data_IF_423105617410
#
_entry.id   IF_423105617410
#
_cell.length_a   1.000
_cell.length_b   1.000
_cell.length_c   1.000
_cell.angle_alpha   90.00
_cell.angle_beta   90.00
_cell.angle_gamma   90.00
#
_symmetry.space_group_name_H-M   'P 1'
#
loop_
_entity.id
_entity.type
_entity.pdbx_description
1 polymer ?
#
# COMPACT_ATOMS: atom_id res chain seq x y z
N UNK A 1 38.55 -16.76 -1.76
CA UNK A 1 37.61 -17.44 -0.69
C UNK A 1 36.03 -17.34 -0.41
N UNK A 2 35.50 -18.36 -0.12
CA UNK A 2 34.21 -18.93 -0.41
C UNK A 2 33.24 -19.17 -1.91
N UNK A 3 33.13 -20.11 -2.13
CA UNK A 3 32.61 -21.50 -1.51
C UNK A 3 31.11 -21.79 -1.20
N UNK A 4 30.34 -20.97 -1.86
CA UNK A 4 29.07 -21.48 -1.56
C UNK A 4 28.32 -22.43 -2.77
N UNK A 5 28.28 -24.10 -2.18
CA UNK A 5 27.58 -25.32 -2.96
C UNK A 5 26.48 -25.32 -2.83
N UNK A 6 25.21 -25.58 -3.96
CA UNK A 6 24.24 -26.04 -3.93
C UNK A 6 24.01 -27.54 -3.69
N UNK A 7 23.39 -27.84 -2.66
CA UNK A 7 23.28 -29.27 -2.12
C UNK A 7 21.98 -29.85 -2.92
N UNK A 8 22.59 -30.50 -3.57
CA UNK A 8 21.34 -31.78 -4.54
C UNK A 8 21.79 -33.05 -4.22
N UNK A 9 20.36 -33.61 -3.51
CA UNK A 9 20.50 -34.92 -3.31
C UNK A 9 18.84 -35.41 -3.56
N UNK A 10 18.81 -36.58 -4.38
CA UNK A 10 17.08 -36.97 -4.73
C UNK A 10 16.91 -38.22 -3.56
N UNK A 11 15.65 -38.65 -4.49
CA UNK A 11 15.10 -40.42 -3.62
C UNK A 11 14.23 -40.25 -3.13
N UNK A 12 12.92 -40.69 -3.46
CA UNK A 12 12.32 -42.18 -4.29
C UNK A 12 10.56 -41.71 -4.46
N UNK A 13 9.96 -41.88 -6.05
CA UNK A 13 9.69 -43.14 -6.17
C UNK A 13 8.59 -42.91 -7.35
N UNK A 14 9.12 -44.24 -8.28
CA UNK A 14 8.11 -44.33 -9.75
C UNK A 14 7.57 -43.81 -10.54
N UNK A 15 8.10 -44.04 -11.66
CA UNK A 15 7.21 -44.53 -12.72
C UNK A 15 7.48 -43.40 -14.08
N UNK A 16 7.64 -43.95 -15.15
CA UNK A 16 7.57 -43.44 -16.51
C UNK A 16 7.11 -43.67 -17.45
N UNK A 17 6.37 -42.71 -18.12
CA UNK A 17 6.04 -42.75 -19.68
C UNK A 17 6.31 -41.41 -20.57
N UNK A 18 6.59 -41.90 -21.69
CA UNK A 18 7.13 -41.16 -22.88
C UNK A 18 6.04 -39.96 -23.52
N UNK A 19 6.80 -38.53 -23.90
CA UNK A 19 6.64 -38.70 -25.28
C UNK A 19 6.82 -37.16 -25.59
N UNK A 20 6.62 -36.40 -26.98
CA UNK A 20 7.51 -35.24 -26.74
C UNK A 20 7.01 -34.25 -28.07
N UNK A 21 7.33 -32.97 -27.74
CA UNK A 21 6.70 -32.13 -28.53
C UNK A 21 7.80 -30.85 -28.92
N UNK A 22 8.49 -30.79 -29.53
CA UNK A 22 9.39 -29.59 -29.61
C UNK A 22 8.47 -28.42 -30.01
N UNK A 23 9.09 -27.12 -29.40
CA UNK A 23 8.97 -25.76 -30.26
C UNK A 23 10.23 -24.93 -29.63
N UNK A 24 10.79 -24.52 -30.88
CA UNK A 24 11.35 -23.56 -30.52
C UNK A 24 11.29 -21.77 -30.37
N UNK A 25 12.59 -21.76 -30.04
CA UNK A 25 12.64 -19.80 -29.65
C UNK A 25 11.54 -18.97 -29.87
N UNK A 26 10.83 -18.18 -28.88
CA UNK A 26 10.30 -16.96 -29.40
C UNK A 26 11.15 -16.07 -28.18
N UNK A 27 11.90 -15.07 -28.95
CA UNK A 27 12.12 -13.93 -28.28
C UNK A 27 11.13 -12.49 -28.43
N UNK A 28 10.68 -12.42 -27.08
CA UNK A 28 9.68 -11.81 -27.36
C UNK A 28 10.64 -9.99 -26.99
N UNK A 29 10.49 -9.69 -28.28
CA UNK A 29 10.94 -8.23 -28.15
C UNK A 29 9.76 -7.59 -27.49
N UNK A 30 10.89 -6.48 -26.24
CA UNK A 30 9.70 -6.09 -25.04
C UNK A 30 9.20 -4.69 -26.54
N UNK A 31 8.13 -4.55 -26.20
CA UNK A 31 7.44 -2.82 -26.37
C UNK A 31 8.53 -1.68 -26.32
N UNK A 32 8.69 -1.28 -26.76
CA UNK A 32 9.41 0.52 -26.43
C UNK A 32 7.88 1.19 -25.87
N UNK A 33 8.03 1.48 -24.75
CA UNK A 33 7.42 2.30 -23.32
C UNK A 33 7.52 3.51 -24.48
N UNK A 34 6.23 4.46 -24.78
CA UNK A 34 6.45 5.61 -25.28
C UNK A 34 6.01 6.51 -23.68
N UNK A 35 6.92 8.11 -23.84
CA UNK A 35 6.86 8.65 -22.26
C UNK A 35 5.50 9.38 -22.17
N UNK A 36 4.44 8.60 -21.40
CA UNK A 36 2.98 9.05 -21.74
C UNK A 36 3.22 10.48 -20.97
N UNK A 37 3.17 11.47 -21.33
CA UNK A 37 3.04 12.65 -20.74
C UNK A 37 1.64 13.25 -20.04
N UNK A 38 1.45 12.33 -19.45
CA UNK A 38 0.35 12.83 -18.77
C UNK A 38 -0.07 12.81 -17.40
N UNK A 39 -0.52 13.66 -16.65
CA UNK A 39 -0.62 14.08 -15.20
C UNK A 39 -1.60 13.00 -14.54
N UNK A 40 -0.87 11.80 -13.25
CA UNK A 40 -1.03 11.12 -12.88
C UNK A 40 -2.08 11.31 -12.19
N UNK A 41 -2.85 12.05 -11.43
CA UNK A 41 -3.95 12.62 -11.08
C UNK A 41 -5.38 13.20 -12.06
N UNK A 42 -5.15 12.93 -13.25
CA UNK A 42 -6.25 13.57 -13.90
C UNK A 42 -7.19 12.68 -14.03
N UNK A 43 -6.76 11.05 -13.42
CA UNK A 43 -8.06 10.07 -13.68
C UNK A 43 -7.69 9.14 -12.47
N UNK A 44 -7.19 9.52 -11.33
CA UNK A 44 -6.67 8.96 -9.40
C UNK A 44 -8.66 9.24 -9.07
N UNK A 45 -9.16 8.08 -9.72
CA UNK A 45 -10.64 8.05 -8.87
C UNK A 45 -10.12 7.34 -7.25
N UNK A 46 -10.19 8.02 -6.42
CA UNK A 46 -9.77 7.49 -4.89
C UNK A 46 -11.04 6.25 -4.59
N UNK A 47 -10.24 4.98 -4.50
CA UNK A 47 -11.28 4.11 -3.76
C UNK A 47 -11.82 4.17 -2.98
N UNK A 48 -13.02 4.39 -3.08
CA UNK A 48 -13.93 4.16 -2.07
C UNK A 48 -14.24 2.97 -0.86
N UNK A 49 -13.11 3.01 -0.11
CA UNK A 49 -13.61 1.67 0.51
C UNK A 49 -13.91 2.07 2.02
N UNK A 50 -15.31 1.75 1.85
CA UNK A 50 -16.07 1.55 3.31
C UNK A 50 -15.45 1.24 4.30
N UNK A 51 -15.60 2.18 5.21
CA UNK A 51 -15.14 2.00 6.68
C UNK A 51 -15.89 0.65 7.33
N UNK A 52 -15.75 -0.23 7.96
CA UNK A 52 -15.94 -0.84 8.98
C UNK A 52 -17.03 -0.48 10.50
N UNK A 53 -18.05 -0.68 10.46
CA UNK A 53 -18.50 -0.43 11.68
C UNK A 53 -17.96 0.24 13.05
N UNK A 54 -18.31 0.71 13.82
CA UNK A 54 -17.65 1.40 15.22
C UNK A 54 -18.06 0.01 16.10
N UNK A 55 -16.92 -0.46 16.78
CA UNK A 55 -17.13 -1.11 17.96
C UNK A 55 -17.82 -0.70 19.01
N UNK A 56 -18.64 -1.37 20.15
CA UNK A 56 -19.34 -0.85 20.83
C UNK A 56 -18.45 -0.69 21.65
N UNK A 57 -18.28 0.53 22.84
CA UNK A 57 -17.30 0.62 23.98
C UNK A 57 -18.30 0.13 25.11
N UNK A 58 -19.11 -0.11 25.28
CA UNK A 58 -19.73 -0.84 26.58
C UNK A 58 -20.05 -2.53 26.61
N UNK A 59 -19.92 -2.93 25.12
CA UNK A 59 -19.65 -4.48 25.10
C UNK A 59 -17.99 -4.68 24.98
N UNK A 60 -17.35 -4.38 24.65
CA UNK A 60 -16.01 -4.44 24.00
C UNK A 60 -15.19 -3.18 23.95
N UNK A 61 -14.74 -2.96 24.77
CA UNK A 61 -13.79 -1.36 25.38
C UNK A 61 -12.36 -1.77 24.08
N UNK A 62 -11.97 -2.94 24.81
CA UNK A 62 -10.45 -3.55 23.95
C UNK A 62 -10.37 -3.35 22.58
N UNK A 63 -11.93 -3.82 21.98
CA UNK A 63 -11.41 -3.76 20.77
C UNK A 63 -11.92 -2.38 20.26
N UNK A 64 -12.92 -1.45 21.05
CA UNK A 64 -13.28 -0.39 20.23
C UNK A 64 -11.72 0.86 20.60
N UNK A 65 -10.63 0.35 21.46
CA UNK A 65 -9.23 1.24 21.91
C UNK A 65 -8.43 0.95 20.21
N UNK A 66 -8.47 -0.07 19.67
CA UNK A 66 -7.49 -0.73 18.94
C UNK A 66 -8.57 -0.07 17.14
N UNK A 67 -9.64 0.48 17.36
CA UNK A 67 -9.99 0.59 16.25
C UNK A 67 -10.09 2.34 15.38
N UNK A 68 -10.06 2.92 14.42
CA UNK A 68 -9.44 4.32 13.95
C UNK A 68 -10.98 5.23 14.64
N UNK A 69 -12.09 4.44 14.87
CA UNK A 69 -12.86 5.65 15.63
C UNK A 69 -12.45 6.21 16.95
N UNK A 70 -11.61 5.20 17.79
CA UNK A 70 -10.80 5.82 18.95
C UNK A 70 -9.58 6.27 18.69
N UNK A 71 -9.03 6.37 17.36
CA UNK A 71 -7.85 7.69 17.09
C UNK A 71 -8.58 8.69 16.90
N UNK A 72 -9.73 8.70 16.14
CA UNK A 72 -10.12 9.77 14.96
C UNK A 72 -10.68 10.87 16.54
N UNK A 73 -11.41 10.15 17.80
CA UNK A 73 -11.97 11.00 18.68
C UNK A 73 -10.51 11.27 19.51
N UNK A 74 -10.13 11.04 20.06
CA UNK A 74 -8.70 11.35 20.76
C UNK A 74 -7.82 12.59 19.79
N UNK A 75 -7.65 12.22 18.85
CA UNK A 75 -7.29 13.15 17.64
C UNK A 75 -7.64 14.52 17.49
N UNK A 76 -8.89 14.33 17.53
CA UNK A 76 -10.49 15.41 17.39
C UNK A 76 -9.66 16.52 17.96
N UNK A 77 -9.06 16.88 18.90
CA UNK A 77 -8.89 17.91 19.57
C UNK A 77 -7.83 18.77 19.56
N UNK A 78 -6.50 17.84 19.12
CA UNK A 78 -5.51 18.18 18.30
C UNK A 78 -5.65 18.66 16.81
N UNK A 79 -6.57 18.12 15.78
CA UNK A 79 -6.94 18.28 14.97
C UNK A 79 -8.03 19.90 15.01
N UNK A 80 -8.85 20.29 16.17
CA UNK A 80 -9.81 21.38 16.27
C UNK A 80 -8.73 22.29 16.20
N UNK A 81 -7.64 22.41 17.00
CA UNK A 81 -6.40 23.11 17.79
C UNK A 81 -5.86 23.29 16.28
N UNK A 82 -5.20 22.74 15.79
CA UNK A 82 -4.45 22.81 14.87
C UNK A 82 -5.44 23.76 13.39
N UNK A 83 -6.50 23.37 13.12
CA UNK A 83 -7.48 23.86 12.29
C UNK A 83 -7.41 25.12 12.31
N UNK A 84 -7.60 25.77 13.29
CA UNK A 84 -7.47 27.44 14.02
C UNK A 84 -5.96 27.83 14.12
N UNK A 85 -4.83 27.53 13.98
CA UNK A 85 -3.70 27.60 14.13
C UNK A 85 -3.39 28.14 15.60
N UNK A 86 -4.13 27.63 16.67
CA UNK A 86 -3.66 27.52 17.99
C UNK A 86 -3.36 26.85 18.56
N UNK A 87 -2.00 25.82 17.74
CA UNK A 87 -1.70 24.79 18.74
C UNK A 87 -0.22 25.64 19.10
N UNK A 88 -0.33 25.14 20.46
CA UNK A 88 1.43 25.94 20.98
C UNK A 88 2.50 24.86 20.69
N UNK A 89 2.20 23.64 20.47
CA UNK A 89 3.87 23.41 20.32
C UNK A 89 4.21 22.94 18.47
N UNK A 90 3.57 23.24 17.82
CA UNK A 90 3.96 23.55 16.07
C UNK A 90 2.98 24.65 15.53
N UNK A 91 3.50 25.05 14.60
CA UNK A 91 2.63 26.47 13.18
C UNK A 91 2.67 25.11 12.40
N UNK A 92 0.65 25.34 11.98
CA UNK A 92 0.56 24.78 10.62
C UNK A 92 0.67 25.96 9.85
N UNK A 93 1.65 25.76 8.65
CA UNK A 93 1.41 26.49 7.33
C UNK A 93 0.71 25.85 6.69
N UNK A 94 -0.71 26.58 6.93
CA UNK A 94 -1.64 26.60 5.68
C UNK A 94 -1.44 27.06 4.10
N UNK A 95 -0.02 27.93 3.97
CA UNK A 95 -0.24 28.20 2.26
C UNK A 95 0.90 27.20 1.90
N UNK A 96 1.15 25.99 2.51
CA UNK A 96 2.37 24.86 2.13
C UNK A 96 1.09 23.76 1.72
N UNK A 97 -0.64 23.75 2.12
CA UNK A 97 -1.25 22.66 2.26
C UNK A 97 -1.66 22.08 1.16
N UNK A 98 -1.76 23.22 0.00
CA UNK A 98 -1.83 22.62 -1.42
C UNK A 98 -1.13 21.74 -2.47
N UNK A 99 0.28 21.79 -1.79
CA UNK A 99 1.21 21.10 -2.03
C UNK A 99 1.52 19.90 -1.45
N UNK A 100 1.02 19.89 -0.05
CA UNK A 100 1.54 18.63 0.38
C UNK A 100 0.14 17.51 0.13
N UNK A 101 -1.06 18.12 0.21
CA UNK A 101 -2.15 17.70 -0.83
C UNK A 101 -1.71 16.84 -1.88
N UNK A 102 -0.93 17.81 -2.94
CA UNK A 102 -0.74 17.17 -3.84
C UNK A 102 -0.18 15.75 -4.19
N UNK A 103 0.76 16.36 -3.02
CA UNK A 103 2.26 14.75 -3.26
C UNK A 103 1.60 13.50 -2.45
N UNK A 104 0.54 13.78 -1.56
CA UNK A 104 -0.24 12.57 -0.90
C UNK A 104 -1.11 11.94 -1.93
N UNK A 105 -1.33 12.35 -3.20
CA UNK A 105 -2.49 11.65 -4.10
C UNK A 105 -1.65 11.33 -5.42
N UNK A 106 -0.93 11.83 -5.49
CA UNK A 106 0.80 11.41 -6.59
C UNK A 106 1.02 10.17 -6.51
#
# INVERSE_FOLDING_TARGET
>A
MGLFSRKDKKSSAADADKGPGSDAGSIHKSPASKPMNGNPSANASLPHVPLPRAPDPALNPAAYLRSIYAVRERSKYVFELAKRNKSKHFDVDMTKFADTARFVVS
#
